data_IF_402440647364
#
_entry.id   IF_402440647364
#
_cell.length_a   1.000
_cell.length_b   1.000
_cell.length_c   1.000
_cell.angle_alpha   90.00
_cell.angle_beta   90.00
_cell.angle_gamma   90.00
#
_symmetry.space_group_name_H-M   'P 1'
#
loop_
_entity.id
_entity.type
_entity.pdbx_description
1 polymer ?
#
# COMPACT_ATOMS: atom_id res chain seq x y z
N UNK A 1 29.60 -6.73 -2.73
CA UNK A 1 28.88 -5.72 -2.29
C UNK A 1 27.45 -5.92 -1.59
N UNK A 2 27.32 -7.09 -0.55
CA UNK A 2 25.77 -6.70 -0.18
C UNK A 2 25.07 -5.60 -0.18
N UNK A 3 24.24 -5.22 -1.28
CA UNK A 3 23.42 -4.23 -0.97
C UNK A 3 22.26 -4.10 0.65
N UNK A 4 22.52 -3.30 1.38
CA UNK A 4 21.20 -3.43 2.04
C UNK A 4 19.98 -3.53 1.86
N UNK A 5 19.38 -4.62 1.92
CA UNK A 5 17.66 -4.73 1.49
C UNK A 5 16.87 -3.44 1.54
N UNK A 6 16.33 -3.03 0.59
CA UNK A 6 15.66 -1.43 0.92
C UNK A 6 14.37 -1.74 -0.33
N UNK A 7 13.29 -0.90 0.70
CA UNK A 7 11.95 -1.25 -0.15
C UNK A 7 11.99 0.05 -0.78
N UNK A 8 11.19 0.44 -1.68
CA UNK A 8 10.96 1.92 -2.74
C UNK A 8 9.58 1.34 -2.44
N UNK A 9 8.64 2.73 -1.81
CA UNK A 9 7.11 2.73 -2.05
C UNK A 9 6.87 3.95 -3.04
N UNK A 10 6.08 3.65 -4.47
CA UNK A 10 6.12 4.64 -5.03
C UNK A 10 4.39 5.19 -5.24
N UNK A 11 3.84 6.12 -4.73
CA UNK A 11 2.63 6.28 -5.32
C UNK A 11 2.34 7.38 -4.63
N UNK A 12 0.76 8.29 -4.42
CA UNK A 12 0.41 9.13 -3.85
C UNK A 12 0.74 9.65 -2.58
N UNK A 13 1.12 10.95 -1.74
CA UNK A 13 0.37 10.93 -0.25
C UNK A 13 0.13 12.16 -0.91
N UNK A 14 -0.73 13.12 0.04
CA UNK A 14 -1.76 13.55 0.26
C UNK A 14 -2.08 14.07 1.37
N UNK A 15 -3.33 15.46 1.27
CA UNK A 15 -3.75 15.65 2.63
C UNK A 15 -5.52 15.75 2.43
N UNK A 16 -5.64 14.69 3.95
CA UNK A 16 -7.17 14.68 4.07
C UNK A 16 -7.66 15.67 4.80
N UNK A 17 -8.66 16.61 3.93
CA UNK A 17 -9.17 17.66 4.47
C UNK A 17 -10.61 17.41 5.04
N UNK A 18 -11.38 17.28 6.69
CA UNK A 18 -12.73 16.62 6.60
C UNK A 18 -13.37 18.35 7.29
N UNK A 19 -14.25 18.50 6.69
CA UNK A 19 -15.01 19.57 7.04
C UNK A 19 -15.63 19.43 8.47
N UNK A 20 -15.31 20.53 9.08
CA UNK A 20 -16.15 20.61 10.38
C UNK A 20 -16.89 21.58 11.07
N UNK A 21 -18.07 21.48 11.50
CA UNK A 21 -18.83 23.06 12.22
C UNK A 21 -17.61 23.57 12.90
N UNK A 22 -16.54 23.53 13.20
CA UNK A 22 -15.57 24.45 14.08
C UNK A 22 -14.34 24.80 12.92
N UNK A 23 -14.45 24.64 11.83
CA UNK A 23 -13.09 24.71 10.69
C UNK A 23 -12.82 23.20 10.04
N UNK A 24 -12.10 23.51 9.04
CA UNK A 24 -11.46 22.23 8.00
C UNK A 24 -10.27 21.48 9.20
N UNK A 25 -10.04 20.40 9.13
CA UNK A 25 -9.30 19.66 9.92
C UNK A 25 -8.91 18.87 9.06
N UNK A 26 -7.28 18.69 8.92
CA UNK A 26 -6.29 18.28 7.93
C UNK A 26 -5.46 17.16 8.37
N UNK A 27 -5.61 15.89 7.45
CA UNK A 27 -4.62 14.68 8.06
C UNK A 27 -4.00 14.12 6.79
N UNK A 28 -2.51 13.93 6.99
CA UNK A 28 -1.57 13.15 6.50
C UNK A 28 -2.24 12.03 5.76
N UNK A 29 -2.33 11.56 4.61
CA UNK A 29 -2.79 10.49 4.31
C UNK A 29 -2.40 10.18 2.45
N UNK A 30 -2.83 8.84 2.30
CA UNK A 30 -2.26 8.36 1.00
C UNK A 30 -1.53 7.07 1.46
N UNK A 31 -2.10 5.45 0.69
CA UNK A 31 -1.83 4.54 1.43
C UNK A 31 -0.43 3.89 0.58
N UNK A 32 0.60 4.59 0.09
CA UNK A 32 1.68 3.88 -0.10
C UNK A 32 2.38 4.98 0.54
N UNK A 33 2.45 6.06 1.19
CA UNK A 33 2.90 6.63 2.28
C UNK A 33 2.54 5.90 4.15
N UNK A 34 1.32 5.61 4.24
CA UNK A 34 1.01 4.74 4.99
C UNK A 34 2.11 3.29 5.51
N UNK A 35 2.26 2.72 4.00
CA UNK A 35 3.02 1.39 3.75
C UNK A 35 4.33 1.99 3.85
N UNK A 36 4.88 2.75 3.48
CA UNK A 36 6.25 2.99 3.91
C UNK A 36 6.59 3.71 5.11
N UNK A 37 5.76 4.44 6.22
CA UNK A 37 5.97 4.47 7.35
C UNK A 37 5.53 2.95 8.25
N UNK A 38 4.78 2.31 7.79
CA UNK A 38 4.51 0.93 8.05
C UNK A 38 5.83 0.47 8.05
N UNK A 39 6.38 -0.50 7.08
CA UNK A 39 7.41 -0.88 6.64
C UNK A 39 9.20 -0.21 7.72
N UNK A 40 8.86 1.17 7.75
CA UNK A 40 10.11 1.94 8.14
C UNK A 40 9.84 1.26 9.86
N UNK A 41 9.09 1.65 10.20
CA UNK A 41 8.59 1.25 11.54
C UNK A 41 8.75 -0.21 12.54
N UNK A 42 8.84 -1.08 11.30
CA UNK A 42 9.14 -2.39 11.61
C UNK A 42 10.70 -2.42 11.67
N UNK A 43 11.82 -1.55 10.91
CA UNK A 43 13.17 -1.46 11.04
C UNK A 43 13.53 -2.02 9.42
N UNK A 44 12.99 -2.10 8.81
CA UNK A 44 13.26 -2.08 7.05
C UNK A 44 14.09 -0.72 6.65
N UNK A 45 14.72 -0.47 5.93
CA UNK A 45 14.70 0.49 5.22
C UNK A 45 13.83 0.45 4.17
N UNK A 46 13.54 2.05 4.12
CA UNK A 46 12.04 2.74 3.13
C UNK A 46 12.15 3.76 2.64
N UNK A 47 12.31 3.91 1.67
CA UNK A 47 11.93 5.25 0.59
C UNK A 47 10.63 5.44 -0.07
N UNK A 48 10.06 6.49 0.21
CA UNK A 48 8.85 7.01 -0.56
C UNK A 48 9.48 7.66 -1.97
N UNK A 49 8.76 7.45 -3.39
CA UNK A 49 8.77 8.20 -4.38
C UNK A 49 7.75 8.65 -4.86
N UNK A 50 7.02 10.24 -4.15
CA UNK A 50 5.74 10.60 -4.38
C UNK A 50 5.68 11.70 -5.05
N UNK A 51 4.60 12.75 -4.68
CA UNK A 51 4.38 13.61 -5.25
C UNK A 51 3.97 15.35 -4.12
N UNK A 52 5.02 15.82 -3.76
CA UNK A 52 4.48 16.56 -2.77
C UNK A 52 5.23 18.31 -3.47
N UNK A 53 4.47 19.00 -2.83
CA UNK A 53 4.91 20.61 -2.71
C UNK A 53 5.87 21.31 -1.98
N UNK A 54 6.39 22.37 -2.36
CA UNK A 54 7.48 22.65 -1.30
C UNK A 54 6.37 23.56 -0.77
N UNK A 55 5.69 23.38 -0.05
CA UNK A 55 4.53 24.20 0.73
C UNK A 55 4.58 23.60 1.81
N UNK A 56 3.03 23.96 2.90
CA UNK A 56 3.31 23.71 4.15
C UNK A 56 3.22 22.42 4.31
N UNK A 57 1.90 21.90 3.57
CA UNK A 57 1.25 20.43 3.38
C UNK A 57 2.55 19.36 2.88
N UNK A 58 3.04 19.45 1.73
CA UNK A 58 4.26 18.70 1.64
C UNK A 58 5.27 18.87 2.84
N UNK A 59 5.82 19.69 3.41
CA UNK A 59 6.64 19.87 4.73
C UNK A 59 6.03 18.92 5.40
N UNK A 60 4.71 19.00 6.23
CA UNK A 60 4.18 18.35 6.72
C UNK A 60 4.34 16.64 6.55
N UNK A 61 3.76 16.14 5.31
CA UNK A 61 3.96 14.91 5.02
C UNK A 61 5.03 14.56 5.45
N UNK A 62 6.31 14.93 4.52
CA UNK A 62 7.74 14.67 5.20
C UNK A 62 7.96 14.32 6.03
N UNK A 63 7.40 15.39 6.99
CA UNK A 63 8.02 15.50 8.38
C UNK A 63 7.62 14.20 9.04
N UNK A 64 5.98 13.48 8.65
CA UNK A 64 5.61 12.45 9.02
C UNK A 64 6.30 11.54 8.37
N UNK A 65 6.29 10.90 7.11
CA UNK A 65 7.02 10.08 7.19
C UNK A 65 8.60 9.95 7.36
N UNK A 66 9.40 10.83 7.24
CA UNK A 66 11.01 10.84 7.73
C UNK A 66 10.91 10.56 9.35
N UNK A 67 9.90 11.23 10.20
CA UNK A 67 9.79 10.85 11.66
C UNK A 67 9.63 9.09 12.17
N UNK A 68 9.44 8.30 11.00
CA UNK A 68 9.09 6.92 11.03
C UNK A 68 10.51 5.85 10.80
N UNK A 69 11.34 6.81 10.30
CA UNK A 69 12.66 6.28 10.17
C UNK A 69 12.30 6.45 8.11
N UNK A 70 11.60 6.34 7.14
CA UNK A 70 11.09 5.84 5.63
C UNK A 70 12.17 7.71 5.50
N UNK A 71 12.41 7.51 4.29
CA UNK A 71 13.04 8.62 3.38
C UNK A 71 11.75 9.22 2.45
N UNK A 72 12.20 10.28 1.93
CA UNK A 72 10.98 10.83 0.54
C UNK A 72 12.47 10.83 -0.25
N UNK A 73 12.23 10.74 -1.55
CA UNK A 73 13.22 10.71 -2.75
C UNK A 73 13.30 12.21 -2.84
N UNK A 74 14.12 12.64 -3.38
CA UNK A 74 14.50 13.46 -3.95
C UNK A 74 13.39 14.06 -4.81
N UNK A 75 13.42 13.67 -5.76
CA UNK A 75 12.43 13.74 -6.97
C UNK A 75 11.16 13.90 -7.09
N UNK A 76 10.57 13.47 -5.27
CA UNK A 76 9.01 13.62 -5.41
C UNK A 76 8.45 15.20 -5.19
N UNK A 77 9.73 16.13 -4.68
CA UNK A 77 9.32 17.76 -4.31
C UNK A 77 9.24 18.16 -5.98
N UNK A 78 8.35 18.93 -6.07
CA UNK A 78 7.71 20.15 -6.94
C UNK A 78 7.10 21.39 -6.66
N UNK A 79 7.30 22.19 -7.74
CA UNK A 79 6.88 23.28 -7.32
C UNK A 79 5.36 23.99 -7.07
N UNK A 80 4.76 22.81 -7.74
CA UNK A 80 3.04 22.62 -7.67
C UNK A 80 2.81 22.58 -6.61
N UNK A 81 1.43 22.74 -6.22
CA UNK A 81 0.87 22.29 -4.72
C UNK A 81 0.60 21.23 -4.44
N UNK A 82 0.80 20.66 -2.81
CA UNK A 82 0.43 19.38 -2.57
C UNK A 82 -0.76 19.18 -2.68
N UNK A 83 -1.11 18.02 -2.91
CA UNK A 83 -2.41 17.36 -3.45
C UNK A 83 -3.26 17.11 -2.46
N UNK A 84 -4.59 17.41 -2.27
CA UNK A 84 -5.27 17.60 -1.52
C UNK A 84 -7.03 16.61 -1.74
N UNK A 85 -7.40 15.89 -0.43
CA UNK A 85 -8.87 15.50 -1.10
C UNK A 85 -9.54 16.09 0.31
N UNK A 86 -11.15 16.29 -0.42
CA UNK A 86 -11.74 16.87 0.74
C UNK A 86 -13.15 16.02 0.79
N UNK A 87 -13.08 15.63 2.18
CA UNK A 87 -14.26 15.30 2.63
C UNK A 87 -15.48 16.10 2.87
N UNK A 88 -16.99 16.47 2.65
CA UNK A 88 -17.42 16.95 2.80
C UNK A 88 -18.82 16.54 3.77
N UNK A 89 -19.09 16.13 4.63
CA UNK A 89 -20.41 15.73 5.23
C UNK A 89 -21.72 16.52 4.67
N UNK A 90 -22.70 15.43 3.97
CA UNK A 90 -24.04 16.20 3.88
C UNK A 90 -25.04 16.13 4.93
N UNK A 91 -26.02 16.68 4.86
CA UNK A 91 -27.31 16.15 5.92
C UNK A 91 -27.91 15.72 5.94
N UNK A 92 -27.65 14.30 5.08
CA UNK A 92 -28.16 12.90 5.29
C UNK A 92 -27.02 11.93 5.89
N UNK A 93 -26.09 12.34 6.03
CA UNK A 93 -24.92 11.53 6.86
C UNK A 93 -23.76 11.13 5.25
N UNK A 94 -24.22 11.10 4.25
CA UNK A 94 -23.58 11.11 2.87
C UNK A 94 -22.16 11.78 3.06
N UNK A 95 -20.82 11.42 2.25
CA UNK A 95 -20.05 12.04 2.30
C UNK A 95 -19.51 12.56 0.84
N UNK A 96 -19.45 13.75 0.27
CA UNK A 96 -19.30 14.57 -0.71
C UNK A 96 -17.62 14.30 -0.43
N UNK A 97 -17.16 14.32 -1.71
CA UNK A 97 -15.43 14.31 -1.85
C UNK A 97 -15.10 15.61 -3.15
N UNK A 98 -14.00 16.04 -2.86
CA UNK A 98 -14.15 17.02 -3.78
C UNK A 98 -11.88 16.61 -3.99
N UNK A 99 -11.75 16.32 -4.80
CA UNK A 99 -10.18 15.70 -5.26
C UNK A 99 -9.57 17.10 -6.10
N UNK A 100 -8.42 17.23 -5.40
CA UNK A 100 -7.37 18.27 -5.96
C UNK A 100 -6.03 17.77 -6.18
N UNK A 101 -6.03 16.53 -7.25
CA UNK A 101 -4.95 15.39 -7.07
C UNK A 101 -4.31 15.72 -8.99
N UNK A 102 -2.77 16.07 -8.18
CA UNK A 102 -2.02 16.11 -9.52
C UNK A 102 -1.22 14.76 -9.53
N UNK A 103 -0.84 13.60 -10.27
CA UNK A 103 0.05 12.82 -10.16
C UNK A 103 0.82 12.42 -11.29
N UNK A 104 2.18 13.22 -11.25
CA UNK A 104 3.07 12.86 -12.59
C UNK A 104 4.64 12.70 -11.73
N UNK A 105 5.37 11.43 -12.51
CA UNK A 105 6.33 11.11 -11.97
C UNK A 105 7.68 11.23 -13.09
N UNK A 106 8.57 11.58 -12.88
CA UNK A 106 10.08 11.98 -13.15
C UNK A 106 10.36 10.68 -14.04
N UNK A 107 10.05 9.65 -14.68
CA UNK A 107 10.42 8.31 -15.61
C UNK A 107 11.85 7.46 -15.12
N UNK A 108 13.15 8.66 -15.46
CA UNK A 108 14.39 8.44 -15.47
C UNK A 108 14.64 8.74 -13.56
N UNK A 109 14.05 9.16 -12.87
CA UNK A 109 14.34 9.75 -11.21
C UNK A 109 13.61 7.97 -10.71
N UNK A 110 11.98 7.61 -11.58
CA UNK A 110 11.24 6.47 -10.74
C UNK A 110 12.44 5.02 -11.02
N UNK A 111 12.67 5.12 -12.24
CA UNK A 111 13.70 4.19 -12.56
C UNK A 111 15.08 3.74 -11.93
N UNK A 112 16.05 5.00 -11.76
CA UNK A 112 16.87 5.17 -10.87
C UNK A 112 16.47 4.41 -9.33
N UNK A 113 15.87 4.87 -8.58
CA UNK A 113 15.30 5.04 -7.86
C UNK A 113 14.45 3.23 -7.14
N UNK A 114 14.58 2.56 -8.17
CA UNK A 114 13.68 1.29 -8.43
C UNK A 114 14.87 0.30 -8.63
N UNK A 115 16.20 0.94 -9.36
CA UNK A 115 17.62 -0.09 -9.31
C UNK A 115 18.30 0.06 -8.17
N UNK A 116 17.82 1.08 -6.81
CA UNK A 116 18.98 0.73 -6.02
C UNK A 116 17.96 0.06 -4.75
N UNK A 117 16.41 -0.15 -5.29
CA UNK A 117 15.75 -1.28 -4.26
C UNK A 117 15.97 -2.58 -4.05
N UNK A 118 16.12 -2.90 -3.69
CA UNK A 118 15.45 -4.92 -3.14
C UNK A 118 13.85 -5.21 -4.14
N UNK A 119 13.07 -4.43 -3.17
CA UNK A 119 11.77 -4.86 -3.41
C UNK A 119 11.30 -3.08 -3.47
N UNK A 120 10.13 -3.03 -4.57
CA UNK A 120 9.73 -1.87 -5.36
C UNK A 120 8.10 -2.62 -4.76
N UNK A 121 7.58 -1.46 -4.32
CA UNK A 121 5.72 -1.39 -3.95
C UNK A 121 4.83 -0.44 -5.06
N UNK A 122 4.23 -0.29 -5.53
CA UNK A 122 3.16 0.24 -5.75
C UNK A 122 2.06 0.02 -5.62
N UNK A 123 0.70 1.14 -5.39
CA UNK A 123 -0.73 0.88 -5.14
C UNK A 123 -0.98 1.74 -5.53
N UNK A 124 -2.76 1.46 -4.69
CA UNK A 124 -3.93 2.77 -4.69
C UNK A 124 -4.19 3.33 -5.88
N UNK A 125 -4.74 4.65 -6.04
CA UNK A 125 -4.71 6.04 -7.18
C UNK A 125 -3.99 5.58 -7.90
N UNK A 126 -2.76 5.74 -7.52
CA UNK A 126 -1.04 6.45 -8.26
C UNK A 126 -1.16 5.04 -9.22
N UNK A 127 -1.56 3.75 -9.51
CA UNK A 127 -1.57 3.14 -10.99
C UNK A 127 -2.52 3.84 -11.56
N UNK A 128 -3.44 4.18 -11.05
CA UNK A 128 -4.43 4.57 -12.32
C UNK A 128 -4.50 5.79 -12.80
N UNK A 129 -3.89 6.85 -11.90
CA UNK A 129 -4.13 8.67 -12.21
C UNK A 129 -2.92 8.67 -13.32
N UNK A 130 -3.58 9.61 -14.51
CA UNK A 130 -2.04 9.28 -15.36
C UNK A 130 -1.79 10.65 -15.11
N UNK A 131 -0.75 11.10 -15.60
CA UNK A 131 0.59 10.56 -16.49
C UNK A 131 1.17 9.65 -15.08
N UNK A 132 1.26 10.20 -14.02
CA UNK A 132 2.07 8.97 -13.03
C UNK A 132 1.94 7.37 -13.11
N UNK A 133 0.58 6.99 -13.22
CA UNK A 133 0.47 6.05 -13.59
C UNK A 133 1.17 4.85 -14.13
N UNK A 134 1.28 5.31 -15.26
CA UNK A 134 2.09 4.99 -16.50
C UNK A 134 3.46 4.62 -15.96
N UNK A 135 3.92 6.04 -15.53
CA UNK A 135 5.61 5.75 -15.42
C UNK A 135 5.40 5.10 -14.30
N UNK A 136 4.65 4.34 -12.83
CA UNK A 136 5.09 3.58 -12.06
C UNK A 136 4.56 2.43 -12.42
N UNK A 137 3.29 2.08 -13.20
CA UNK A 137 3.93 0.64 -13.97
C UNK A 137 4.38 0.07 -14.59
N UNK A 138 5.20 1.13 -15.69
CA UNK A 138 6.29 0.75 -16.16
C UNK A 138 7.86 0.70 -15.25
N UNK A 139 7.96 1.66 -14.45
CA UNK A 139 8.89 1.03 -13.25
C UNK A 139 8.88 -0.38 -12.77
N UNK A 140 7.46 -0.80 -12.20
CA UNK A 140 6.94 -2.36 -11.49
C UNK A 140 7.65 -3.06 -12.37
N UNK A 141 7.08 -3.29 -14.62
CA UNK A 141 7.45 -4.05 -15.08
C UNK A 141 9.12 -4.40 -15.29
N UNK A 142 9.91 -2.73 -14.98
CA UNK A 142 11.14 -2.67 -15.46
C UNK A 142 11.74 -3.31 -13.77
N UNK A 143 11.33 -3.05 -13.23
CA UNK A 143 11.81 -3.92 -11.77
C UNK A 143 12.23 -5.40 -11.51
N UNK A 144 10.49 -5.89 -12.21
CA UNK A 144 10.09 -7.29 -12.08
C UNK A 144 11.52 -7.83 -13.21
N UNK A 145 11.42 -7.49 -14.49
CA UNK A 145 12.36 -8.20 -15.36
C UNK A 145 13.95 -8.15 -14.97
N UNK A 146 13.98 -6.84 -14.25
CA UNK A 146 15.20 -7.31 -13.28
C UNK A 146 15.74 -8.16 -11.80
N UNK A 147 14.74 -8.82 -12.07
CA UNK A 147 14.94 -9.98 -10.89
C UNK A 147 14.19 -9.27 -9.59
N UNK A 148 14.09 -8.44 -9.19
CA UNK A 148 13.69 -7.08 -8.05
C UNK A 148 12.45 -8.17 -7.57
N UNK A 149 12.01 -8.01 -6.01
CA UNK A 149 10.95 -8.45 -5.87
C UNK A 149 9.57 -7.09 -5.95
N UNK A 150 8.62 -7.03 -6.49
CA UNK A 150 7.66 -6.67 -6.63
C UNK A 150 6.16 -6.79 -6.20
N UNK A 151 5.62 -5.62 -5.15
CA UNK A 151 4.22 -6.02 -4.58
C UNK A 151 3.76 -5.03 -4.68
N UNK A 152 2.27 -5.47 -4.95
CA UNK A 152 1.02 -4.60 -5.41
C UNK A 152 0.00 -4.27 -4.60
N UNK A 153 -0.99 -3.65 -4.13
CA UNK A 153 -1.79 -3.34 -3.46
C UNK A 153 -2.54 -2.25 -4.53
N UNK A 154 -4.07 -2.82 -4.77
CA UNK A 154 -4.55 -1.98 -5.59
C UNK A 154 -5.25 -0.92 -5.07
N UNK A 155 -5.48 -0.98 -4.13
CA UNK A 155 -6.76 -0.31 -3.29
C UNK A 155 -7.47 0.64 -3.72
N UNK A 156 -8.52 0.02 -4.73
CA UNK A 156 -9.08 0.58 -5.81
C UNK A 156 -9.93 1.56 -4.82
N UNK A 157 -10.11 3.28 -5.45
CA UNK A 157 -10.97 4.43 -5.05
C UNK A 157 -11.80 4.36 -6.77
N UNK A 158 -12.77 3.97 -6.20
CA UNK A 158 -14.11 4.00 -7.59
C UNK A 158 -14.24 5.35 -7.86
N UNK A 159 -14.36 6.33 -7.30
CA UNK A 159 -14.61 7.68 -7.78
C UNK A 159 -13.36 8.18 -8.61
N UNK A 160 -12.16 7.54 -8.41
CA UNK A 160 -11.06 8.39 -9.12
C UNK A 160 -10.00 7.55 -10.19
N UNK A 161 -10.54 6.17 -10.29
CA UNK A 161 -10.11 5.68 -11.33
C UNK A 161 -10.82 4.78 -12.51
N UNK A 162 -11.70 5.71 -12.80
CA UNK A 162 -12.56 5.10 -14.39
C UNK A 162 -13.67 4.00 -13.83
N UNK A 163 -14.24 4.23 -15.04
CA UNK A 163 -15.35 3.23 -15.32
C UNK A 163 -14.62 1.76 -15.15
N UNK A 164 -13.70 1.37 -16.14
CA UNK A 164 -13.27 -0.23 -15.89
C UNK A 164 -11.38 0.28 -15.22
N UNK A 165 -11.47 -0.35 -13.52
CA UNK A 165 -10.02 0.08 -13.43
C UNK A 165 -8.72 -1.85 -13.82
N UNK A 166 -9.56 -2.47 -14.09
CA UNK A 166 -9.14 -3.93 -14.25
C UNK A 166 -7.98 -3.97 -14.91
N UNK A 167 -7.92 -3.67 -16.51
CA UNK A 167 -6.45 -4.00 -17.24
C UNK A 167 -5.64 -3.27 -16.56
N UNK A 168 -5.85 -1.92 -15.70
CA UNK A 168 -4.63 -1.42 -15.38
C UNK A 168 -4.33 -2.57 -14.16
N UNK A 169 -5.23 -2.65 -13.18
CA UNK A 169 -4.73 -3.92 -11.95
C UNK A 169 -4.20 -4.95 -12.31
N UNK A 170 -5.08 -5.61 -13.27
CA UNK A 170 -4.56 -6.70 -14.22
C UNK A 170 -2.92 -6.82 -14.30
N UNK A 171 -2.28 -5.35 -15.38
CA UNK A 171 -1.12 -5.16 -15.62
C UNK A 171 -0.12 -5.04 -14.38
N UNK A 172 -0.44 -4.32 -13.53
CA UNK A 172 0.66 -4.68 -12.20
C UNK A 172 0.35 -5.81 -11.77
N UNK A 173 -0.21 -6.33 -11.58
CA UNK A 173 -0.74 -7.92 -11.07
C UNK A 173 0.74 -8.92 -11.95
N UNK A 174 0.54 -8.57 -12.69
CA UNK A 174 1.33 -9.67 -13.89
C UNK A 174 3.15 -9.10 -13.89
N UNK A 175 3.06 -7.95 -13.35
CA UNK A 175 4.85 -7.29 -12.70
C UNK A 175 4.78 -7.81 -11.32
N UNK A 176 4.08 -8.14 -10.35
CA UNK A 176 4.05 -8.68 -9.18
C UNK A 176 4.57 -9.93 -9.00
N UNK A 177 5.50 -9.85 -7.83
CA UNK A 177 5.69 -11.25 -6.91
C UNK A 177 4.62 -11.60 -6.15
N UNK A 178 4.37 -10.09 -5.59
CA UNK A 178 3.22 -10.62 -4.47
C UNK A 178 1.59 -9.49 -4.63
N UNK A 179 0.58 -10.00 -4.38
CA UNK A 179 -0.66 -9.26 -4.36
C UNK A 179 -0.84 -9.51 -3.23
N UNK A 180 -1.75 -8.20 -2.20
CA UNK A 180 -2.31 -8.28 -1.60
C UNK A 180 -3.67 -7.41 -2.28
N UNK A 181 -4.58 -7.50 -1.82
CA UNK A 181 -5.97 -6.90 -2.48
C UNK A 181 -6.81 -6.78 -1.04
N UNK A 182 -8.25 -6.04 -1.13
CA UNK A 182 -9.21 -6.37 -0.26
C UNK A 182 -10.40 -6.97 -0.59
N UNK A 183 -11.52 -7.51 -0.24
CA UNK A 183 -12.61 -7.51 -0.63
C UNK A 183 -13.04 -6.98 -1.19
N UNK A 184 -13.19 -5.57 -1.05
CA UNK A 184 -13.89 -4.67 -1.19
C UNK A 184 -13.13 -4.56 -3.11
N UNK A 185 -11.64 -4.36 -3.09
CA UNK A 185 -10.91 -4.29 -3.91
C UNK A 185 -11.23 -5.62 -5.10
N UNK A 186 -11.71 -6.92 -4.55
CA UNK A 186 -12.11 -7.99 -5.34
C UNK A 186 -13.44 -7.96 -6.04
N UNK A 187 -14.29 -7.27 -5.44
CA UNK A 187 -15.61 -6.88 -5.87
C UNK A 187 -15.43 -5.76 -6.69
N UNK A 188 -14.46 -4.65 -6.80
CA UNK A 188 -14.67 -3.84 -7.85
C UNK A 188 -14.03 -3.73 -8.90
N UNK A 189 -12.88 -4.99 -8.86
CA UNK A 189 -12.18 -5.68 -9.99
C UNK A 189 -13.00 -7.11 -10.49
N UNK A 190 -13.68 -7.30 -9.96
CA UNK A 190 -13.90 -9.30 -10.38
C UNK A 190 -15.65 -8.76 -9.90
N UNK A 191 -17.13 -7.94 -9.93
CA UNK A 191 -17.72 -8.20 -9.47
C UNK A 191 -18.28 -9.77 -9.41
N UNK A 192 -18.80 -9.95 -8.34
CA UNK A 192 -19.74 -11.29 -7.81
C UNK A 192 -18.97 -12.40 -8.02
N UNK A 193 -17.53 -12.30 -8.22
CA UNK A 193 -16.67 -13.48 -8.21
C UNK A 193 -16.33 -14.25 -6.98
N UNK A 194 -16.27 -15.70 -6.68
CA UNK A 194 -15.72 -15.73 -5.19
C UNK A 194 -14.54 -15.73 -5.27
N UNK A 195 -13.96 -15.33 -3.69
CA UNK A 195 -12.72 -14.80 -3.30
C UNK A 195 -12.10 -15.95 -3.54
N UNK A 196 -11.92 -17.26 -4.10
CA UNK A 196 -11.25 -18.03 -4.20
C UNK A 196 -10.87 -18.03 -5.43
N UNK A 197 -11.71 -17.57 -6.53
CA UNK A 197 -11.76 -17.93 -7.83
C UNK A 197 -10.63 -16.78 -8.30
N UNK A 198 -11.08 -15.60 -7.60
CA UNK A 198 -10.34 -14.11 -7.75
C UNK A 198 -8.96 -14.38 -7.32
N UNK A 199 -8.45 -15.29 -5.90
CA UNK A 199 -7.25 -15.36 -6.34
C UNK A 199 -6.61 -16.44 -7.06
N UNK A 200 -6.94 -17.30 -7.51
CA UNK A 200 -6.46 -18.57 -8.59
C UNK A 200 -6.66 -17.23 -9.88
N UNK A 201 -7.34 -16.51 -9.98
CA UNK A 201 -7.56 -15.25 -11.73
C UNK A 201 -6.00 -14.47 -11.49
N UNK A 202 -5.96 -13.88 -10.29
CA UNK A 202 -5.03 -13.22 -10.22
C UNK A 202 -3.56 -13.91 -10.45
N UNK A 203 -3.29 -15.01 -9.29
CA UNK A 203 -2.33 -15.76 -9.16
C UNK A 203 -1.61 -16.14 -11.23
N UNK A 204 -2.68 -16.27 -11.84
CA UNK A 204 -2.94 -17.21 -13.15
C UNK A 204 -2.23 -16.30 -14.24
N UNK A 205 -1.81 -14.90 -13.32
CA UNK A 205 -1.32 -13.54 -14.24
C UNK A 205 0.00 -13.06 -13.86
N UNK A 206 0.85 -14.08 -12.65
CA UNK A 206 2.31 -14.47 -12.62
C UNK A 206 2.53 -14.18 -10.65
N UNK A 207 1.94 -13.52 -10.42
CA UNK A 207 2.34 -13.19 -8.89
C UNK A 207 2.50 -14.83 -8.07
N UNK A 208 3.54 -14.87 -7.90
CA UNK A 208 3.59 -15.96 -6.80
C UNK A 208 3.03 -16.23 -5.28
N UNK A 209 2.57 -15.64 -5.02
CA UNK A 209 1.67 -15.54 -3.83
C UNK A 209 0.41 -13.94 -3.72
N UNK A 210 -0.87 -14.49 -3.58
CA UNK A 210 -2.22 -13.37 -3.79
C UNK A 210 -2.84 -13.44 -2.26
N UNK A 211 -2.72 -12.57 -1.61
CA UNK A 211 -3.90 -12.22 -0.63
C UNK A 211 -4.89 -11.18 -0.25
N UNK A 212 -5.86 -12.08 -0.35
CA UNK A 212 -7.60 -11.14 -0.23
C UNK A 212 -7.27 -10.96 1.54
N UNK A 213 -7.53 -9.35 2.25
CA UNK A 213 -7.84 -9.36 3.52
C UNK A 213 -9.58 -9.16 3.41
N UNK A 214 -10.19 -9.56 4.48
CA UNK A 214 -11.75 -9.49 4.32
C UNK A 214 -11.89 -8.89 5.76
N UNK A 215 -11.20 -7.74 6.01
CA UNK A 215 -11.96 -6.85 7.61
C UNK A 215 -11.78 -7.72 8.74
N UNK A 216 -13.10 -7.87 9.39
CA UNK A 216 -13.43 -8.61 10.53
C UNK A 216 -13.17 -10.08 10.37
N UNK A 217 -13.28 -10.77 8.98
CA UNK A 217 -13.03 -12.28 8.90
C UNK A 217 -11.61 -12.55 8.38
N UNK A 218 -10.69 -11.31 8.77
CA UNK A 218 -9.26 -11.86 8.35
C UNK A 218 -8.64 -12.09 7.34
N UNK A 219 -8.00 -12.42 6.72
CA UNK A 219 -7.32 -12.97 5.26
C UNK A 219 -7.54 -14.02 4.59
N UNK A 220 -7.45 -14.23 3.60
CA UNK A 220 -7.35 -15.48 3.02
C UNK A 220 -6.00 -15.32 1.91
N UNK A 221 -5.18 -16.85 1.88
CA UNK A 221 -3.85 -16.02 0.74
C UNK A 221 -3.87 -17.81 -0.11
N UNK A 222 -3.13 -17.54 -1.51
CA UNK A 222 -3.12 -18.19 -2.36
C UNK A 222 -1.57 -18.37 -2.65
N UNK A 223 -0.78 -19.12 -2.35
CA UNK A 223 0.93 -19.34 -2.35
C UNK A 223 0.92 -20.81 -3.57
N UNK A 224 2.21 -20.84 -3.28
CA UNK A 224 2.71 -22.06 -4.39
C UNK A 224 2.11 -23.33 -3.88
N UNK A 225 2.32 -23.37 -2.12
CA UNK A 225 1.52 -24.93 -1.76
C UNK A 225 0.28 -24.67 -1.36
N UNK A 226 -0.22 -23.94 -2.06
CA UNK A 226 -1.76 -23.83 -1.57
C UNK A 226 -2.50 -22.25 -1.08
N UNK A 227 -3.27 -23.01 -0.38
CA UNK A 227 -4.56 -22.08 0.10
C UNK A 227 -3.88 -21.77 1.81
N UNK A 228 -3.85 -20.49 2.29
CA UNK A 228 -3.84 -20.23 3.52
C UNK A 228 -4.91 -19.49 4.46
N UNK A 229 -5.63 -19.56 5.46
CA UNK A 229 -6.53 -18.75 6.17
C UNK A 229 -6.07 -18.24 7.11
N UNK A 230 -6.25 -16.40 7.83
CA UNK A 230 -5.18 -16.48 8.81
C UNK A 230 -6.78 -15.51 9.61
N UNK A 231 -7.28 -15.69 10.62
CA UNK A 231 -8.30 -15.24 11.44
C UNK A 231 -8.01 -13.96 11.72
N UNK A 232 -8.70 -12.67 11.69
CA UNK A 232 -8.58 -11.32 12.40
C UNK A 232 -7.53 -11.44 14.12
N UNK A 233 -7.32 -10.40 14.14
CA UNK A 233 -6.95 -10.64 15.74
C UNK A 233 -8.42 -9.62 16.24
N UNK A 234 -8.53 -10.35 17.57
CA UNK A 234 -9.75 -9.58 18.32
C UNK A 234 -8.85 -8.13 18.83
N UNK A 235 -9.57 -7.09 19.02
CA UNK A 235 -9.24 -5.76 19.15
C UNK A 235 -10.41 -5.52 19.34
N UNK A 236 -10.25 -4.17 20.22
CA UNK A 236 -11.18 -3.31 20.40
C UNK A 236 -10.96 -1.98 19.40
N UNK A 237 -11.71 -2.08 18.14
CA UNK A 237 -11.61 -0.73 17.07
C UNK A 237 -12.04 0.62 17.52
N UNK A 238 -10.64 1.61 17.26
CA UNK A 238 -10.76 2.75 17.68
C UNK A 238 -10.89 3.53 15.86
N UNK A 239 -10.29 2.64 15.17
CA UNK A 239 -10.20 3.36 13.79
C UNK A 239 -9.61 2.15 12.92
N UNK A 240 -10.47 2.63 12.16
CA UNK A 240 -9.99 1.87 10.46
C UNK A 240 -8.97 1.62 9.27
N UNK A 241 -8.54 3.46 9.85
CA UNK A 241 -7.58 3.74 8.62
C UNK A 241 -6.56 2.99 8.93
N UNK A 242 -5.91 2.66 7.30
CA UNK A 242 -4.08 2.51 7.47
C UNK A 242 -3.90 0.56 8.00
N UNK A 243 -5.44 0.02 8.00
CA UNK A 243 -5.10 -1.24 8.70
C UNK A 243 -4.23 -2.01 7.58
N UNK A 244 -5.66 -1.80 6.01
CA UNK A 244 -4.60 -2.52 4.82
C UNK A 244 -2.94 -2.34 4.34
N UNK A 245 -2.82 -0.85 4.60
CA UNK A 245 -1.80 -0.39 5.08
C UNK A 245 -0.44 -0.92 5.72
N UNK A 246 -1.14 -1.30 6.82
CA UNK A 246 -0.85 -1.83 7.65
C UNK A 246 -0.12 -3.94 7.68
N UNK A 247 -0.93 -4.02 7.04
CA UNK A 247 -0.96 -5.45 6.56
C UNK A 247 -0.05 -5.68 5.59
N UNK A 248 -0.05 -4.92 4.25
CA UNK A 248 0.51 -4.50 3.60
C UNK A 248 2.41 -4.84 3.64
N UNK A 249 2.48 -3.22 4.88
CA UNK A 249 3.40 -2.94 5.13
C UNK A 249 4.16 -4.04 6.29
N UNK A 250 3.46 -5.41 6.49
CA UNK A 250 3.75 -6.05 7.12
C UNK A 250 4.48 -7.49 6.43
N UNK A 251 3.59 -7.83 5.38
CA UNK A 251 4.07 -8.63 4.51
C UNK A 251 5.25 -8.47 3.78
N UNK A 252 5.34 -7.43 3.23
CA UNK A 252 6.43 -6.63 2.29
C UNK A 252 8.02 -6.44 3.64
N UNK A 253 7.47 -6.25 4.74
CA UNK A 253 8.81 -6.96 5.70
C UNK A 253 9.21 -8.64 6.09
N UNK A 254 8.31 -9.37 6.11
CA UNK A 254 8.52 -10.79 6.38
C UNK A 254 9.47 -11.06 4.53
N UNK A 255 8.26 -10.87 3.66
CA UNK A 255 8.89 -11.06 2.33
C UNK A 255 10.79 -10.41 2.16
N UNK A 256 11.20 -9.14 3.13
CA UNK A 256 12.35 -9.00 3.20
C UNK A 256 12.86 -9.91 4.11
N UNK A 257 12.64 -10.16 5.38
CA UNK A 257 13.26 -11.07 6.24
C UNK A 257 13.41 -12.57 5.91
N UNK A 258 12.40 -12.97 5.16
CA UNK A 258 12.28 -14.26 4.23
C UNK A 258 11.61 -14.17 3.07
N UNK A 259 12.97 -14.44 2.06
CA UNK A 259 12.52 -13.96 0.61
C UNK A 259 12.08 -15.47 0.13
N UNK A 260 11.99 -16.97 0.99
CA UNK A 260 11.34 -17.91 0.74
C UNK A 260 10.22 -18.12 0.82
N UNK A 261 9.09 -16.87 1.65
CA UNK A 261 8.02 -16.66 1.52
C UNK A 261 7.61 -16.89 0.01
N UNK A 262 8.16 -16.88 -1.32
CA UNK A 262 7.75 -16.77 -2.30
C UNK A 262 7.94 -17.73 -2.98
N UNK A 263 8.65 -19.05 -2.07
CA UNK A 263 9.19 -19.94 -2.78
C UNK A 263 8.36 -21.13 -2.46
N UNK A 264 7.34 -20.76 -1.57
CA UNK A 264 6.36 -21.63 -1.52
C UNK A 264 6.34 -22.62 0.08
N UNK A 265 7.09 -22.15 1.26
CA UNK A 265 7.39 -22.81 2.25
C UNK A 265 5.78 -22.12 2.98
N UNK A 266 5.17 -23.16 3.58
CA UNK A 266 3.63 -22.76 3.73
C UNK A 266 4.22 -22.19 5.14
N UNK A 267 4.92 -22.46 6.11
CA UNK A 267 5.22 -21.86 7.09
C UNK A 267 6.05 -20.47 7.04
N UNK A 268 6.39 -20.03 6.42
CA UNK A 268 7.05 -18.59 6.18
C UNK A 268 5.57 -18.12 5.56
N UNK A 269 4.73 -18.75 4.99
CA UNK A 269 3.68 -18.18 4.50
C UNK A 269 2.29 -17.69 5.73
N UNK A 270 2.25 -18.55 6.19
CA UNK A 270 1.86 -18.55 7.62
C UNK A 270 1.63 -17.68 8.59
N UNK A 271 3.05 -17.84 8.87
CA UNK A 271 3.92 -16.73 9.74
C UNK A 271 3.43 -15.43 9.46
N UNK A 272 4.33 -14.87 8.27
CA UNK A 272 3.75 -14.01 7.09
C UNK A 272 1.96 -13.32 7.36
N UNK A 273 1.62 -14.19 7.40
CA UNK A 273 0.18 -13.60 7.07
C UNK A 273 -0.10 -13.37 9.05
N UNK A 274 0.05 -14.22 9.73
CA UNK A 274 -0.36 -14.12 11.32
C UNK A 274 0.52 -12.73 11.74
N UNK A 275 1.68 -12.27 11.35
CA UNK A 275 2.47 -10.88 12.02
C UNK A 275 1.57 -9.83 11.00
N UNK A 276 0.74 -10.17 9.82
CA UNK A 276 -0.12 -8.81 9.42
C UNK A 276 -0.85 -8.94 9.62
N UNK A 277 -2.17 -10.07 10.10
CA UNK A 277 -2.83 -9.69 11.01
C UNK A 277 -2.85 -9.17 12.37
N UNK A 278 -2.03 -9.43 12.96
CA UNK A 278 -1.69 -9.02 14.08
C UNK A 278 -1.10 -7.53 13.83
N UNK A 279 -0.43 -6.76 12.88
CA UNK A 279 0.11 -5.81 12.77
C UNK A 279 -1.14 -4.57 12.53
N UNK A 280 -2.14 -5.29 11.53
CA UNK A 280 -3.38 -4.88 11.18
C UNK A 280 -4.59 -4.09 12.27
N UNK A 281 -4.21 -5.33 13.47
CA UNK A 281 -5.25 -5.17 14.65
C UNK A 281 -4.43 -4.57 14.99
N UNK A 282 -3.22 -4.42 15.88
CA UNK A 282 -2.87 -3.31 16.63
C UNK A 282 -3.05 -1.50 15.91
N UNK A 283 -3.26 -1.65 14.82
CA UNK A 283 -3.22 -0.33 14.13
C UNK A 283 -4.95 -0.25 14.08
N UNK A 284 -5.48 -0.73 14.10
CA UNK A 284 -7.37 -0.55 13.78
C UNK A 284 -7.64 0.18 15.47
N UNK A 285 -6.46 -0.46 16.52
CA UNK A 285 -6.99 -0.22 18.57
C UNK A 285 -6.12 1.07 18.37
N UNK A 286 -5.95 2.04 17.35
CA UNK A 286 -5.29 3.18 17.58
C UNK A 286 -5.89 4.25 16.61
N UNK A 287 -6.07 5.47 16.85
CA UNK A 287 -6.25 6.85 16.18
C UNK A 287 -5.85 6.88 14.77
N UNK A 288 -6.05 7.03 13.58
CA UNK A 288 -5.45 7.25 12.54
C UNK A 288 -4.37 5.52 12.19
N UNK A 289 -4.09 6.17 10.64
CA UNK A 289 -2.64 5.44 10.27
C UNK A 289 -1.63 5.34 11.14
N UNK A 290 -1.53 4.75 12.36
CA UNK A 290 -0.52 4.61 13.22
C UNK A 290 -0.07 2.98 13.34
N UNK A 291 0.80 2.90 12.35
CA UNK A 291 0.99 1.13 12.42
C UNK A 291 1.90 1.07 13.90
N UNK A 292 2.33 -0.39 14.19
CA UNK A 292 3.09 -0.76 15.66
C UNK A 292 4.77 -0.59 14.96
N UNK A 293 5.70 -0.33 15.75
CA UNK A 293 7.29 -0.93 15.45
C UNK A 293 6.78 -2.61 15.54
N UNK A 294 7.94 -3.00 15.31
CA UNK A 294 8.49 -4.32 15.02
C UNK A 294 8.81 -5.47 16.69
N UNK A 295 9.01 -4.13 17.32
CA UNK A 295 9.32 -4.85 19.03
C UNK A 295 7.62 -5.08 19.59
N UNK A 296 6.64 -3.90 18.94
CA UNK A 296 4.85 -4.28 19.60
C UNK A 296 4.58 -5.37 18.62
N UNK A 297 4.85 -5.68 18.03
CA UNK A 297 4.54 -6.55 16.92
C UNK A 297 5.29 -8.26 17.54
N UNK A 298 6.54 -8.47 17.64
CA UNK A 298 7.08 -9.54 18.58
C UNK A 298 6.67 -9.39 19.60
N UNK A 299 6.20 -8.86 20.79
CA UNK A 299 5.54 -9.01 22.20
C UNK A 299 4.28 -9.53 21.75
N UNK A 300 3.56 -9.38 21.27
CA UNK A 300 2.50 -10.64 21.11
C UNK A 300 2.30 -11.58 19.75
N UNK A 301 3.25 -11.95 19.28
CA UNK A 301 3.68 -13.00 18.45
C UNK A 301 3.70 -13.99 19.45
#
# INVERSE_FOLDING_TARGET
MTHATSVLVIGEALIDIVERDGGDVEFVGGSPANVAVGIARQGVPASLLTRLGRDDRGRRIAAQVTASGAAIEEASWTDAPTSTAKARLRPDGSAEYEFDIVWALDAEAAEAAAEAASVVHAGSIALFLQPGGEVALATLEAARRDGRIVTVDPNVRPALVGDDPRPIAERAFAAASLVKLSDEDAEALYPGMPADRVLQTIAALGPGVVVMTRGGEGALALGPSGSSKVPPMAVEVADTIGAGDAFMASLITSLVDDPDLLAGDPAALDLALRRAALTAGITVSREGANPPTRAEVDAEL
#
